data_IF_744933091951
#
_entry.id   IF_744933091951
#
_cell.length_a   1.000
_cell.length_b   1.000
_cell.length_c   1.000
_cell.angle_alpha   90.00
_cell.angle_beta   90.00
_cell.angle_gamma   90.00
#
_symmetry.space_group_name_H-M   'P 1'
#
loop_
_entity.id
_entity.type
_entity.pdbx_description
1 polymer ?
#
# COMPACT_ATOMS: atom_id res chain seq x y z
N UNK A 1 6.00 -19.02 20.62
CA UNK A 1 5.07 -18.25 19.64
C UNK A 1 5.76 -19.24 17.95
N UNK A 2 5.22 -19.85 16.92
CA UNK A 2 5.94 -19.67 15.31
C UNK A 2 6.35 -18.53 15.23
N UNK A 3 7.28 -18.01 14.71
CA UNK A 3 7.75 -17.32 13.80
C UNK A 3 6.94 -17.20 12.56
N UNK A 4 6.70 -16.08 12.18
CA UNK A 4 6.01 -15.64 10.77
C UNK A 4 7.07 -16.19 9.22
N UNK A 5 5.89 -17.39 8.54
CA UNK A 5 7.17 -17.43 7.72
C UNK A 5 7.23 -15.96 6.19
N UNK A 6 8.72 -16.09 6.24
CA UNK A 6 9.13 -14.61 5.45
C UNK A 6 8.83 -15.05 3.82
N UNK A 7 8.46 -14.79 2.86
CA UNK A 7 9.06 -15.16 1.43
C UNK A 7 9.46 -13.83 1.10
N UNK A 8 10.27 -13.56 1.31
CA UNK A 8 11.08 -12.46 1.03
C UNK A 8 12.22 -12.80 -0.73
N UNK A 9 11.27 -12.72 -1.70
CA UNK A 9 12.23 -12.65 -2.72
C UNK A 9 13.11 -11.61 -3.21
N UNK A 10 14.55 -12.01 -2.58
CA UNK A 10 15.55 -11.48 -2.35
C UNK A 10 16.29 -11.52 -3.85
N UNK A 11 16.52 -10.88 -4.75
CA UNK A 11 17.42 -11.73 -5.78
C UNK A 11 18.87 -12.50 -5.66
N UNK A 12 18.32 -13.56 -5.26
CA UNK A 12 19.61 -14.43 -5.54
C UNK A 12 19.66 -15.26 -6.98
N UNK A 13 20.71 -14.11 -7.80
CA UNK A 13 21.54 -14.63 -8.77
C UNK A 13 22.05 -15.73 -8.51
N UNK A 14 22.51 -16.84 -8.85
CA UNK A 14 23.66 -18.20 -8.67
C UNK A 14 25.01 -17.52 -9.08
N UNK A 15 25.61 -17.47 -8.46
CA UNK A 15 27.22 -17.42 -8.31
C UNK A 15 28.14 -18.11 -9.07
N UNK A 16 28.15 -17.80 -10.65
CA UNK A 16 29.20 -18.43 -11.26
C UNK A 16 30.39 -17.48 -11.30
N UNK A 17 31.44 -18.17 -10.61
CA UNK A 17 32.48 -17.79 -9.88
C UNK A 17 33.30 -17.96 -11.37
N UNK A 18 34.26 -16.31 -11.04
CA UNK A 18 35.31 -15.91 -12.00
C UNK A 18 35.77 -15.28 -11.30
N UNK A 19 37.19 -15.44 -10.92
CA UNK A 19 38.43 -14.76 -9.84
C UNK A 19 38.55 -13.53 -10.97
N UNK A 20 38.22 -12.62 -10.66
CA UNK A 20 39.47 -11.37 -11.62
C UNK A 20 39.56 -10.70 -10.26
N UNK A 21 40.89 -10.33 -9.96
CA UNK A 21 42.16 -8.99 -9.28
C UNK A 21 40.83 -8.18 -8.52
N UNK A 22 41.28 -8.25 -7.09
CA UNK A 22 40.48 -7.23 -6.26
C UNK A 22 41.24 -5.49 -6.42
N UNK A 23 40.71 -4.86 -7.13
CA UNK A 23 40.18 -3.10 -6.55
C UNK A 23 39.61 -2.98 -5.67
N UNK A 24 40.15 -2.51 -4.68
CA UNK A 24 39.43 -2.09 -3.74
C UNK A 24 38.69 -0.62 -4.24
N UNK A 25 37.58 -0.62 -5.15
CA UNK A 25 36.51 0.35 -4.86
C UNK A 25 35.48 0.10 -4.40
N UNK A 26 35.21 0.45 -2.86
CA UNK A 26 34.05 0.17 -2.12
C UNK A 26 33.49 1.74 -3.12
N UNK A 27 32.47 1.65 -4.23
CA UNK A 27 31.77 2.16 -4.83
C UNK A 27 30.56 1.97 -3.40
N UNK A 28 30.30 3.05 -2.09
CA UNK A 28 29.71 3.63 -1.30
C UNK A 28 27.85 3.76 -2.52
N UNK A 29 27.38 2.30 -2.54
CA UNK A 29 26.17 2.09 -3.15
C UNK A 29 24.85 2.86 -2.51
N UNK A 30 24.71 4.25 -2.14
CA UNK A 30 23.79 4.71 -1.54
C UNK A 30 22.80 3.54 -1.30
N UNK A 31 22.19 3.35 0.23
CA UNK A 31 21.53 2.91 0.87
C UNK A 31 19.51 4.23 0.07
N UNK A 32 19.31 2.97 -0.63
CA UNK A 32 17.84 2.96 -0.86
C UNK A 32 16.80 2.36 0.14
N UNK A 33 15.95 3.86 0.72
CA UNK A 33 15.03 3.48 1.22
C UNK A 33 14.13 2.24 1.33
N UNK A 34 14.22 1.26 2.04
CA UNK A 34 13.29 0.21 1.71
C UNK A 34 11.98 0.37 1.32
N UNK A 35 11.61 -0.50 0.70
CA UNK A 35 9.63 -0.49 0.42
C UNK A 35 9.24 -1.82 1.07
N UNK A 36 8.00 -1.62 2.09
CA UNK A 36 6.91 -2.40 2.26
C UNK A 36 5.93 -2.43 2.06
N UNK A 37 5.23 -3.61 1.40
CA UNK A 37 4.00 -3.08 0.70
C UNK A 37 3.19 -4.28 1.43
N UNK A 38 1.78 -3.76 1.59
CA UNK A 38 0.63 -4.47 2.58
C UNK A 38 -0.44 -5.00 1.58
N UNK A 39 -0.92 -6.23 1.31
CA UNK A 39 -2.31 -6.38 0.91
C UNK A 39 -3.50 -5.99 1.44
N UNK A 40 -4.45 -5.84 0.24
CA UNK A 40 -5.66 -5.77 0.58
C UNK A 40 -6.24 -7.42 0.93
N UNK A 41 -7.94 -6.94 1.69
CA UNK A 41 -8.51 -7.99 1.58
C UNK A 41 -8.36 -9.35 0.16
N UNK A 42 -8.31 -10.00 0.66
CA UNK A 42 -8.06 -11.70 -0.09
C UNK A 42 -7.30 -11.63 -1.03
N UNK A 43 -6.10 -10.75 -0.52
CA UNK A 43 -4.82 -11.10 -1.54
C UNK A 43 -3.59 -11.50 -0.41
N UNK A 44 -2.38 -11.47 -1.15
CA UNK A 44 -1.22 -11.49 -0.28
C UNK A 44 -0.16 -11.10 -0.92
N UNK A 45 1.23 -11.43 -0.51
CA UNK A 45 2.16 -10.66 -0.64
C UNK A 45 2.51 -11.40 -2.53
N UNK A 46 2.26 -12.31 -3.50
CA UNK A 46 1.74 -11.87 -4.75
C UNK A 46 1.29 -11.02 -5.45
N UNK A 47 0.30 -10.12 -4.99
CA UNK A 47 0.17 -9.12 -5.69
C UNK A 47 0.98 -7.81 -6.06
N UNK A 48 1.67 -8.17 -5.41
CA UNK A 48 2.77 -6.99 -5.89
C UNK A 48 3.98 -7.55 -6.73
N UNK A 49 3.68 -8.37 -7.28
CA UNK A 49 5.02 -8.95 -8.09
C UNK A 49 5.39 -8.51 -9.43
N UNK A 50 4.08 -7.55 -9.63
CA UNK A 50 4.68 -6.98 -10.98
C UNK A 50 5.41 -5.46 -10.27
N UNK A 51 4.82 -5.05 -9.65
CA UNK A 51 5.58 -3.88 -8.66
C UNK A 51 7.30 -3.63 -8.51
N UNK A 52 7.08 -5.12 -7.70
CA UNK A 52 8.58 -5.46 -6.81
C UNK A 52 9.73 -5.81 -7.90
N UNK A 53 9.16 -6.29 -9.20
CA UNK A 53 10.19 -6.91 -10.37
C UNK A 53 10.61 -5.29 -10.74
N UNK A 54 9.64 -4.18 -11.23
CA UNK A 54 9.51 -3.35 -11.85
C UNK A 54 10.68 -2.08 -10.60
N UNK A 55 10.69 -1.75 -9.71
CA UNK A 55 11.12 -1.29 -8.42
C UNK A 55 13.13 -1.91 -8.28
N UNK A 56 12.77 -3.59 -7.92
CA UNK A 56 14.12 -3.91 -8.11
C UNK A 56 14.74 -3.77 -9.30
N UNK A 57 14.46 -3.77 -10.69
CA UNK A 57 15.23 -3.48 -11.75
C UNK A 57 15.95 -1.70 -11.44
N UNK A 58 15.30 -0.99 -10.64
CA UNK A 58 15.68 -0.01 -10.08
C UNK A 58 16.63 0.05 -8.69
N UNK A 59 16.92 -1.03 -8.65
CA UNK A 59 17.87 -1.08 -7.24
C UNK A 59 16.96 -0.82 -5.86
N UNK A 60 15.61 -0.47 -6.24
CA UNK A 60 15.15 -0.80 -4.62
C UNK A 60 15.07 -1.83 -4.22
N UNK A 61 15.30 -1.93 -2.90
CA UNK A 61 14.83 -3.10 -1.89
C UNK A 61 13.54 -2.95 -1.33
N UNK A 62 12.56 -4.25 -2.00
CA UNK A 62 11.19 -4.62 -1.80
C UNK A 62 10.88 -5.33 -1.29
N UNK A 63 10.02 -5.40 0.03
CA UNK A 63 9.38 -6.44 1.03
C UNK A 63 7.96 -6.97 0.73
N UNK A 64 7.13 -7.31 0.65
CA UNK A 64 5.69 -7.63 0.39
C UNK A 64 5.38 -8.54 2.03
N UNK A 65 4.41 -8.29 2.57
CA UNK A 65 4.09 -9.06 3.56
C UNK A 65 2.73 -10.16 3.25
N UNK A 66 2.67 -11.12 3.76
CA UNK A 66 1.35 -11.99 3.58
C UNK A 66 0.66 -12.03 4.74
N UNK A 67 -0.05 -11.74 5.57
CA UNK A 67 -0.35 -11.64 6.40
C UNK A 67 -1.32 -12.63 6.98
N UNK A 68 -1.59 -12.82 8.32
CA UNK A 68 -1.96 -14.32 8.71
C UNK A 68 -3.14 -14.99 7.65
N UNK A 69 -3.26 -15.79 7.32
CA UNK A 69 -4.54 -16.30 6.55
C UNK A 69 -4.40 -16.48 5.31
N UNK A 70 -3.05 -15.64 4.95
CA UNK A 70 -2.68 -15.28 3.43
C UNK A 70 -1.76 -16.02 2.89
N UNK A 71 -2.12 -16.28 1.45
CA UNK A 71 -0.58 -17.02 1.14
C UNK A 71 -0.20 -17.79 1.39
N UNK A 72 1.27 -18.01 1.76
CA UNK A 72 2.02 -18.75 2.08
C UNK A 72 2.39 -18.54 3.73
N UNK A 73 1.88 -17.69 4.43
CA UNK A 73 1.38 -17.33 5.92
C UNK A 73 1.24 -18.50 6.57
N UNK A 74 1.16 -18.20 7.84
CA UNK A 74 0.19 -19.54 8.81
C UNK A 74 -1.07 -19.23 8.46
N UNK A 75 -2.06 -20.29 8.38
CA UNK A 75 -3.18 -20.37 8.19
C UNK A 75 -4.14 -20.73 9.51
N UNK A 76 -4.57 -20.02 10.38
CA UNK A 76 -5.95 -20.38 10.79
C UNK A 76 -6.89 -21.36 10.30
N UNK A 77 -7.30 -22.33 11.38
CA UNK A 77 -8.65 -22.41 11.19
C UNK A 77 -9.64 -21.93 10.42
N UNK A 78 -10.52 -22.52 9.82
CA UNK A 78 -11.80 -21.76 9.35
C UNK A 78 -12.40 -20.49 10.12
N UNK A 79 -13.11 -21.27 11.08
CA UNK A 79 -13.68 -20.41 12.18
C UNK A 79 -12.82 -19.03 13.06
N UNK A 80 -11.50 -19.94 13.29
CA UNK A 80 -10.28 -18.46 13.76
C UNK A 80 -10.16 -17.40 12.63
N UNK A 81 -9.91 -17.75 11.44
CA UNK A 81 -9.79 -16.70 10.31
C UNK A 81 -11.14 -15.75 10.46
N UNK A 82 -12.22 -16.44 9.96
CA UNK A 82 -13.13 -15.57 9.62
C UNK A 82 -14.41 -14.91 10.70
N UNK A 83 -14.28 -15.60 11.71
CA UNK A 83 -14.75 -15.18 13.20
C UNK A 83 -13.95 -14.71 14.31
N UNK A 84 -12.63 -14.95 14.24
CA UNK A 84 -11.68 -14.98 15.42
C UNK A 84 -10.64 -13.91 15.40
N UNK A 85 -10.16 -13.76 13.46
CA UNK A 85 -9.05 -12.73 13.58
C UNK A 85 -9.60 -11.59 13.00
N UNK A 86 -9.02 -10.81 14.28
CA UNK A 86 -9.18 -9.44 14.13
C UNK A 86 -8.62 -8.61 13.29
N UNK A 87 -9.00 -6.94 13.36
CA UNK A 87 -8.06 -6.30 12.58
C UNK A 87 -6.21 -5.78 13.37
N UNK A 88 -7.04 -5.76 14.54
CA UNK A 88 -5.51 -5.47 15.32
C UNK A 88 -4.43 -6.66 15.41
N UNK A 89 -5.22 -7.87 15.09
CA UNK A 89 -4.06 -8.91 14.86
C UNK A 89 -3.62 -9.07 13.40
N UNK A 90 -4.04 -8.72 12.49
CA UNK A 90 -3.25 -8.32 11.27
C UNK A 90 -3.28 -7.22 10.90
N UNK A 91 -2.61 -6.56 12.26
CA UNK A 91 -1.97 -5.38 12.20
C UNK A 91 -0.67 -5.35 12.86
N UNK A 92 -0.63 -6.13 13.43
CA UNK A 92 0.27 -7.07 14.58
C UNK A 92 1.56 -7.69 13.44
N UNK A 93 1.07 -8.44 12.57
CA UNK A 93 2.04 -8.67 11.40
C UNK A 93 2.61 -8.05 10.41
N UNK A 94 1.66 -7.10 10.02
CA UNK A 94 2.38 -5.87 9.30
C UNK A 94 3.24 -4.89 10.24
N UNK A 95 3.01 -4.96 11.56
CA UNK A 95 4.17 -4.16 12.38
C UNK A 95 5.47 -4.62 12.35
N UNK A 96 5.48 -6.54 12.73
CA UNK A 96 6.18 -7.22 12.63
C UNK A 96 7.30 -7.45 11.39
N UNK A 97 6.64 -7.21 10.20
CA UNK A 97 7.31 -7.70 9.31
C UNK A 97 8.03 -5.85 9.12
N UNK A 98 7.07 -4.85 9.51
CA UNK A 98 7.71 -3.37 9.30
C UNK A 98 9.41 -3.21 9.60
N UNK A 99 8.86 -3.60 11.18
CA UNK A 99 10.10 -3.57 12.19
C UNK A 99 11.49 -4.26 11.55
N UNK A 100 11.19 -6.03 10.99
CA UNK A 100 12.02 -6.62 11.01
C UNK A 100 12.85 -6.01 9.32
N UNK A 101 12.02 -5.21 8.27
CA UNK A 101 12.69 -4.61 7.46
C UNK A 101 13.36 -3.32 7.69
N UNK A 102 13.17 -2.65 8.58
CA UNK A 102 13.66 -1.30 9.36
C UNK A 102 14.98 -2.05 9.94
N UNK A 103 14.69 -3.05 10.72
CA UNK A 103 15.75 -3.10 11.63
C UNK A 103 17.12 -3.56 10.55
N UNK A 104 16.66 -4.61 9.64
CA UNK A 104 17.56 -5.41 8.73
C UNK A 104 18.61 -3.53 7.99
N UNK A 105 17.42 -2.58 7.29
CA UNK A 105 18.31 -1.89 6.73
C UNK A 105 18.85 -0.56 7.83
N UNK A 106 18.29 -0.38 8.76
CA UNK A 106 19.22 0.80 9.57
C UNK A 106 17.96 1.78 9.38
N UNK A 107 17.24 1.74 8.58
CA UNK A 107 16.33 2.97 8.46
C UNK A 107 14.50 2.73 8.59
N UNK A 108 14.06 3.75 8.57
CA UNK A 108 12.17 3.96 8.27
C UNK A 108 12.33 3.75 6.98
N UNK A 109 11.05 2.88 6.51
CA UNK A 109 10.75 2.18 5.07
C UNK A 109 9.73 3.31 4.63
N UNK A 110 9.24 3.58 3.17
CA UNK A 110 8.19 3.80 2.50
C UNK A 110 7.55 2.70 2.83
N UNK A 111 6.14 2.82 3.28
CA UNK A 111 4.62 1.76 3.30
C UNK A 111 4.11 2.06 2.19
N UNK A 112 3.68 0.72 1.53
CA UNK A 112 2.59 1.07 0.80
C UNK A 112 1.73 0.23 0.96
N UNK A 113 0.06 0.75 0.63
CA UNK A 113 -0.68 -0.03 1.46
C UNK A 113 -1.50 -0.25 0.10
N UNK A 114 -2.56 -1.19 -0.23
CA UNK A 114 -3.46 -1.37 -1.30
C UNK A 114 -5.07 -1.90 -0.14
N UNK A 115 -5.98 -0.67 -1.02
CA UNK A 115 -7.25 -1.26 -0.38
C UNK A 115 -7.25 -1.42 0.95
N UNK A 116 -7.88 -2.46 1.89
CA UNK A 116 -7.71 -2.48 3.29
C UNK A 116 -6.36 -2.89 3.43
N UNK A 117 -5.49 -2.94 3.29
CA UNK A 117 -4.04 -2.80 3.65
C UNK A 117 -3.35 -1.53 3.60
N UNK A 118 -4.03 -0.84 2.74
CA UNK A 118 -3.61 0.84 3.20
C UNK A 118 -4.65 1.03 4.53
N UNK A 119 -5.61 0.96 4.31
CA UNK A 119 -6.58 1.25 5.51
C UNK A 119 -6.06 0.40 7.12
N UNK A 120 -5.08 -0.37 6.62
CA UNK A 120 -4.23 -1.12 7.95
C UNK A 120 -3.05 -0.01 8.62
N UNK A 121 -2.34 -0.04 7.31
CA UNK A 121 -0.96 1.14 7.47
C UNK A 121 -1.63 1.59 8.20
N UNK A 122 -2.50 3.35 7.56
CA UNK A 122 -3.05 4.04 8.26
C UNK A 122 -3.69 4.04 9.86
N UNK A 123 -3.99 3.30 10.03
CA UNK A 123 -4.43 2.60 11.81
C UNK A 123 -3.05 2.26 12.15
N UNK A 124 -2.06 1.36 11.96
CA UNK A 124 -0.53 1.37 12.52
C UNK A 124 0.02 2.72 12.98
N UNK A 125 0.35 3.67 11.81
CA UNK A 125 0.69 4.90 11.73
C UNK A 125 -0.25 5.63 13.09
N UNK A 126 -1.36 5.61 12.94
CA UNK A 126 -1.70 6.60 13.62
C UNK A 126 -2.12 5.86 15.01
N UNK A 127 -1.63 4.80 15.55
CA UNK A 127 -1.39 4.21 16.35
C UNK A 127 0.28 4.48 16.92
N UNK A 128 0.73 4.84 16.37
CA UNK A 128 2.26 5.40 16.37
C UNK A 128 2.95 4.15 16.80
N UNK A 129 2.38 2.95 16.59
CA UNK A 129 3.43 1.55 16.38
C UNK A 129 4.23 0.93 15.37
N UNK A 130 4.44 2.08 14.46
CA UNK A 130 5.85 2.06 13.53
C UNK A 130 5.93 3.72 13.27
N UNK A 131 7.23 3.94 12.72
CA UNK A 131 7.70 4.81 11.48
C UNK A 131 7.68 4.67 10.67
N UNK A 132 7.84 6.11 9.67
CA UNK A 132 7.92 5.77 8.17
C UNK A 132 8.23 6.78 7.60
N UNK A 133 9.56 6.90 6.08
CA UNK A 133 9.52 7.39 5.62
C UNK A 133 8.63 8.26 4.39
N UNK A 134 7.55 7.28 4.21
CA UNK A 134 6.51 7.96 3.16
C UNK A 134 5.43 6.71 3.70
N UNK A 135 4.59 7.51 3.12
CA UNK A 135 3.29 6.74 3.02
C UNK A 135 2.38 6.20 1.49
N UNK A 136 2.66 5.69 0.97
CA UNK A 136 1.74 5.22 -0.38
C UNK A 136 0.26 4.84 -0.23
N UNK A 137 -0.97 5.19 -0.50
CA UNK A 137 -1.99 4.65 -0.33
C UNK A 137 -2.77 4.44 -1.96
N UNK A 138 -2.98 2.98 -2.39
CA UNK A 138 -3.54 2.63 -3.51
C UNK A 138 -4.47 1.96 -3.51
N UNK A 139 -5.53 2.74 -4.06
CA UNK A 139 -6.82 2.72 -3.79
C UNK A 139 -7.53 2.13 -2.50
N UNK A 140 -6.81 2.91 -1.47
CA UNK A 140 -6.97 2.07 0.18
C UNK A 140 -8.13 2.76 0.81
N UNK A 141 -8.60 1.90 1.73
CA UNK A 141 -9.94 2.13 2.32
C UNK A 141 -9.29 3.24 3.44
N UNK A 142 -10.43 4.36 3.39
CA UNK A 142 -9.87 5.50 3.88
C UNK A 142 -10.37 5.65 5.28
N UNK A 143 -8.97 6.41 6.07
CA UNK A 143 -9.01 6.37 7.56
C UNK A 143 -10.43 6.67 8.11
N UNK A 144 -11.31 7.51 7.18
CA UNK A 144 -12.48 8.56 7.92
C UNK A 144 -13.63 7.53 7.75
N UNK A 145 -13.11 6.12 7.45
CA UNK A 145 -14.48 4.98 7.29
C UNK A 145 -14.75 4.63 6.07
N UNK A 146 -15.11 3.37 5.85
CA UNK A 146 -15.60 2.61 4.66
C UNK A 146 -16.65 2.36 4.07
N UNK A 147 -17.66 3.04 5.15
CA UNK A 147 -19.17 2.90 4.70
C UNK A 147 -19.05 3.18 3.17
N UNK A 148 -18.97 4.17 2.32
CA UNK A 148 -19.18 4.66 0.93
C UNK A 148 -18.67 3.75 0.27
N UNK A 149 -17.68 2.90 0.54
CA UNK A 149 -17.09 1.78 -0.60
C UNK A 149 -17.86 0.88 -0.70
N UNK A 150 -18.57 0.44 0.40
CA UNK A 150 -19.90 -0.46 0.68
C UNK A 150 -20.79 -0.55 -0.13
N UNK A 151 -21.04 1.13 -0.05
CA UNK A 151 -22.21 1.28 -0.83
C UNK A 151 -22.19 1.68 -2.28
N UNK A 152 -20.93 1.87 -2.59
CA UNK A 152 -20.30 1.43 -3.88
C UNK A 152 -20.27 0.11 -4.47
N UNK A 153 -20.19 -0.50 -3.70
CA UNK A 153 -20.35 -2.13 -4.17
C UNK A 153 -21.68 -2.75 -4.61
N UNK A 154 -22.36 -2.37 -3.52
CA UNK A 154 -23.90 -2.46 -3.23
C UNK A 154 -24.53 -1.99 -4.75
N UNK A 155 -24.17 -1.09 -5.14
CA UNK A 155 -24.62 -0.33 -6.48
C UNK A 155 -24.09 -1.23 -7.80
N UNK A 156 -23.30 -1.71 -7.95
CA UNK A 156 -23.12 -2.77 -9.06
C UNK A 156 -23.01 -4.29 -8.80
N UNK A 157 -23.29 -4.76 -7.31
CA UNK A 157 -23.62 -5.94 -6.97
C UNK A 157 -24.34 -6.17 -5.49
N UNK A 158 -25.52 -6.10 -6.01
CA UNK A 158 -26.42 -5.37 -4.29
C UNK A 158 -26.67 -6.54 -3.60
N UNK A 159 -26.13 -7.73 -4.02
CA UNK A 159 -26.32 -9.38 -3.46
C UNK A 159 -24.84 -9.69 -2.93
N UNK A 160 -23.78 -9.07 -2.87
CA UNK A 160 -22.71 -9.81 -2.42
C UNK A 160 -22.45 -9.64 -0.88
N UNK A 161 -23.07 -8.65 -0.07
CA UNK A 161 -22.87 -9.60 1.54
C UNK A 161 -23.56 -10.69 1.48
N UNK A 162 -24.80 -10.66 0.78
CA UNK A 162 -25.52 -11.82 1.08
C UNK A 162 -25.00 -13.14 0.43
N UNK A 163 -24.39 -13.16 -0.32
CA UNK A 163 -23.40 -14.59 -0.90
C UNK A 163 -22.29 -14.84 -0.07
N UNK A 164 -21.54 -13.68 1.05
CA UNK A 164 -20.72 -13.98 1.49
C UNK A 164 -21.28 -14.48 2.74
N UNK A 165 -22.21 -13.98 2.93
CA UNK A 165 -22.81 -15.05 4.27
C UNK A 165 -22.83 -16.25 4.25
N UNK A 166 -23.92 -16.27 3.16
CA UNK A 166 -24.22 -17.53 2.37
C UNK A 166 -22.86 -19.14 2.58
N UNK A 167 -22.38 -17.93 1.96
CA UNK A 167 -20.97 -18.53 1.75
C UNK A 167 -20.04 -18.76 3.10
N UNK A 168 -20.15 -18.36 4.19
CA UNK A 168 -19.65 -18.68 5.34
C UNK A 168 -17.89 -17.50 5.21
N UNK A 169 -18.22 -16.37 4.54
CA UNK A 169 -17.00 -15.44 4.25
C UNK A 169 -15.95 -16.10 2.92
N UNK A 170 -15.96 -16.96 2.47
CA UNK A 170 -15.30 -17.97 1.49
C UNK A 170 -14.71 -16.44 0.65
N UNK A 171 -13.48 -16.28 0.25
CA UNK A 171 -12.93 -15.38 -0.56
C UNK A 171 -13.84 -15.10 -2.34
N UNK A 172 -14.38 -16.27 -2.58
CA UNK A 172 -15.11 -16.27 -3.99
C UNK A 172 -16.34 -15.97 -3.38
N UNK A 173 -17.03 -15.83 -2.30
CA UNK A 173 -18.65 -15.49 -2.18
C UNK A 173 -18.85 -13.92 -2.76
N UNK A 174 -17.87 -12.94 -2.70
CA UNK A 174 -18.28 -11.23 -3.28
C UNK A 174 -17.71 -11.84 -4.91
N UNK A 175 -16.50 -12.53 -5.03
CA UNK A 175 -15.95 -13.13 -6.35
C UNK A 175 -16.49 -14.01 -6.94
N UNK A 176 -17.56 -14.61 -6.45
CA UNK A 176 -18.02 -15.97 -6.74
C UNK A 176 -17.65 -16.15 -8.39
N UNK A 177 -18.01 -15.77 -9.22
CA UNK A 177 -17.45 -15.42 -10.85
C UNK A 177 -17.11 -14.36 -11.33
N UNK A 178 -15.47 -14.56 -12.02
CA UNK A 178 -14.88 -14.50 -12.57
C UNK A 178 -15.53 -12.71 -13.13
N UNK A 179 -16.41 -12.42 -13.63
CA UNK A 179 -16.88 -11.46 -14.27
C UNK A 179 -17.60 -10.51 -13.34
N UNK A 180 -17.84 -10.62 -11.90
CA UNK A 180 -18.10 -10.27 -10.64
C UNK A 180 -16.61 -9.44 -10.36
N UNK A 181 -15.21 -10.61 -10.31
CA UNK A 181 -14.09 -10.02 -9.98
C UNK A 181 -13.64 -8.92 -10.91
N UNK A 182 -13.49 -9.07 -12.35
CA UNK A 182 -13.60 -7.75 -13.02
C UNK A 182 -14.53 -6.62 -13.05
N UNK A 183 -15.82 -6.89 -12.58
CA UNK A 183 -16.68 -5.55 -12.42
C UNK A 183 -15.94 -5.11 -11.10
N UNK A 184 -15.72 -5.74 -9.69
CA UNK A 184 -15.21 -4.74 -9.31
C UNK A 184 -13.66 -4.25 -8.86
N UNK A 185 -12.94 -5.68 -9.52
CA UNK A 185 -11.42 -4.93 -8.90
C UNK A 185 -10.03 -4.80 -10.51
N UNK A 186 -11.09 -4.56 -11.93
CA UNK A 186 -10.50 -4.23 -12.64
C UNK A 186 -10.90 -3.70 -13.84
N UNK A 187 -10.11 -3.36 -14.81
CA UNK A 187 -10.79 -2.16 -16.45
C UNK A 187 -11.79 -3.69 -17.02
N UNK A 188 -12.53 -2.90 -17.64
CA UNK A 188 -13.78 -4.12 -18.45
C UNK A 188 -13.13 -4.64 -19.67
N UNK A 189 -12.16 -4.59 -19.89
CA UNK A 189 -11.65 -5.15 -20.99
C UNK A 189 -10.05 -6.28 -19.97
N UNK A 190 -9.90 -6.19 -19.28
CA UNK A 190 -9.10 -7.31 -18.56
C UNK A 190 -9.46 -8.51 -19.09
N UNK A 191 -8.41 -9.52 -19.32
CA UNK A 191 -8.75 -10.75 -19.96
C UNK A 191 -9.06 -11.81 -18.74
N UNK A 192 -10.12 -12.65 -19.47
CA UNK A 192 -10.66 -13.88 -18.43
C UNK A 192 -9.71 -14.77 -18.16
N UNK A 193 -8.50 -15.27 -18.97
CA UNK A 193 -7.45 -15.76 -18.57
C UNK A 193 -6.87 -15.51 -17.20
N UNK A 194 -6.65 -14.13 -17.20
CA UNK A 194 -5.60 -13.74 -15.93
C UNK A 194 -6.76 -13.10 -14.94
N UNK A 195 -8.06 -13.29 -15.14
CA UNK A 195 -9.31 -13.07 -14.30
C UNK A 195 -9.31 -14.46 -13.19
N UNK A 196 -9.48 -15.45 -14.25
CA UNK A 196 -9.47 -16.89 -13.84
C UNK A 196 -7.83 -16.96 -12.89
N UNK A 197 -6.73 -16.63 -13.47
CA UNK A 197 -5.25 -17.10 -12.72
C UNK A 197 -5.47 -16.08 -11.07
N UNK A 198 -6.25 -14.69 -11.22
CA UNK A 198 -6.07 -14.35 -10.08
C UNK A 198 -7.15 -14.94 -8.78
N UNK A 199 -8.53 -15.31 -9.66
CA UNK A 199 -8.90 -15.76 -8.46
C UNK A 199 -8.47 -17.38 -7.63
N UNK A 200 -7.61 -17.61 -8.91
CA UNK A 200 -6.87 -19.06 -8.19
C UNK A 200 -6.08 -18.60 -6.88
N UNK A 201 -5.18 -17.56 -7.17
CA UNK A 201 -4.21 -17.15 -6.28
C UNK A 201 -4.91 -16.27 -5.07
N UNK A 202 -6.28 -16.39 -5.26
CA UNK A 202 -7.21 -15.24 -4.14
C UNK A 202 -7.17 -16.00 -2.92
N UNK A 203 -6.87 -15.91 -1.44
CA UNK A 203 -7.43 -16.44 -0.61
C UNK A 203 -8.66 -16.85 -0.25
N UNK A 204 -8.67 -18.21 0.49
CA UNK A 204 -9.92 -18.91 0.51
C UNK A 204 -10.76 -18.46 1.26
N UNK A 205 -10.14 -17.78 2.84
CA UNK A 205 -11.00 -17.00 3.57
C UNK A 205 -11.09 -15.92 4.21
N UNK A 206 -11.75 -15.16 4.46
CA UNK A 206 -10.98 -13.63 5.32
C UNK A 206 -11.87 -13.22 6.44
N UNK A 207 -11.13 -12.33 7.36
CA UNK A 207 -11.66 -11.79 7.87
C UNK A 207 -13.01 -11.34 8.14
N UNK A 208 -14.00 -11.26 8.50
CA UNK A 208 -15.29 -10.66 8.76
C UNK A 208 -14.77 -9.24 9.62
N UNK A 209 -13.95 -9.41 10.63
CA UNK A 209 -13.58 -7.98 11.34
C UNK A 209 -12.52 -7.27 11.03
N UNK A 210 -12.31 -7.47 9.57
CA UNK A 210 -11.02 -6.38 9.29
C UNK A 210 -11.76 -5.64 9.03
N UNK A 211 -13.43 -5.52 6.89
CA UNK A 211 -13.57 -4.88 7.33
C UNK A 211 -14.52 -4.08 7.98
N UNK A 212 -15.50 -5.02 8.65
CA UNK A 212 -16.09 -3.92 9.73
C UNK A 212 -15.80 -3.10 10.44
N UNK A 213 -14.37 -3.37 11.23
CA UNK A 213 -13.78 -2.23 12.29
C UNK A 213 -13.30 -1.44 11.60
N UNK A 214 -13.25 -1.27 10.10
CA UNK A 214 -13.09 0.34 9.19
C UNK A 214 -14.30 0.67 8.54
N UNK A 215 -15.51 0.24 8.80
CA UNK A 215 -16.46 0.79 8.54
C UNK A 215 -16.92 2.25 9.08
N UNK A 216 -16.69 2.80 10.24
CA UNK A 216 -16.58 3.86 10.95
C UNK A 216 -15.09 5.02 10.76
N UNK A 217 -14.92 6.07 11.19
CA UNK A 217 -13.70 6.95 11.49
C UNK A 217 -13.05 5.78 12.45
N UNK A 218 -11.70 5.48 11.88
CA UNK A 218 -10.73 5.02 12.48
C UNK A 218 -9.29 5.38 12.79
N UNK A 219 -9.03 6.45 12.72
CA UNK A 219 -7.63 7.05 12.04
C UNK A 219 -7.28 8.44 12.36
N UNK A 220 -6.58 9.02 13.52
CA UNK A 220 -6.38 9.68 14.37
C UNK A 220 -5.22 10.89 12.59
N UNK A 221 -5.84 11.32 12.01
CA UNK A 221 -4.57 11.87 11.09
C UNK A 221 -3.35 12.53 11.08
N UNK A 222 -3.41 13.31 12.84
CA UNK A 222 -2.41 14.06 12.88
C UNK A 222 -1.54 13.27 13.70
N UNK A 223 -2.13 12.30 14.72
CA UNK A 223 -1.02 11.52 15.13
C UNK A 223 -0.36 10.07 14.24
N UNK A 224 -0.91 10.10 13.11
CA UNK A 224 -0.31 8.97 11.27
C UNK A 224 0.61 10.10 11.01
N UNK A 225 0.48 11.61 10.95
CA UNK A 225 1.61 12.64 9.95
C UNK A 225 2.92 12.56 10.96
N UNK A 226 2.54 12.55 12.61
CA UNK A 226 3.91 12.73 13.26
C UNK A 226 4.32 11.50 13.63
N UNK A 227 4.26 10.14 12.61
CA UNK A 227 4.51 8.77 12.65
C UNK A 227 5.91 9.16 11.23
N UNK A 228 5.32 10.19 10.50
CA UNK A 228 6.15 10.15 9.06
C UNK A 228 7.34 11.01 9.30
N UNK A 229 8.45 10.96 9.00
CA UNK A 229 9.43 11.27 9.29
C UNK A 229 10.34 11.90 8.04
N UNK A 230 11.08 13.20 8.48
CA UNK A 230 11.52 13.59 6.94
C UNK A 230 10.35 14.66 6.39
N UNK A 231 9.78 15.26 6.77
CA UNK A 231 9.15 16.02 6.40
C UNK A 231 10.37 17.21 5.86
N UNK A 232 9.64 18.45 5.42
CA UNK A 232 10.42 19.42 4.65
C UNK A 232 10.17 20.29 3.72
N UNK A 233 10.60 19.75 2.39
CA UNK A 233 9.84 20.47 1.20
C UNK A 233 9.04 19.66 0.00
N UNK A 234 9.21 17.60 0.82
CA UNK A 234 8.00 17.30 -0.28
C UNK A 234 7.40 16.57 0.48
N UNK A 235 6.44 16.27 -0.38
CA UNK A 235 5.15 15.04 -0.02
C UNK A 235 5.72 13.69 0.31
N UNK A 236 5.23 13.41 1.54
CA UNK A 236 5.63 11.97 2.38
C UNK A 236 3.81 11.19 2.34
N UNK A 237 2.91 11.85 1.51
CA UNK A 237 1.72 10.80 1.60
C UNK A 237 1.59 10.88 -0.12
N UNK A 238 1.57 9.76 -0.77
CA UNK A 238 0.86 9.71 -2.14
C UNK A 238 -0.41 8.39 -1.87
N UNK A 239 -1.54 9.04 -2.42
CA UNK A 239 -2.80 8.86 -2.72
C UNK A 239 -3.19 8.54 -4.16
N UNK A 240 -3.13 7.35 -4.57
CA UNK A 240 -3.25 6.60 -5.72
C UNK A 240 -4.43 6.08 -5.78
N UNK A 241 -5.03 5.96 -7.16
CA UNK A 241 -5.94 4.99 -7.59
C UNK A 241 -6.23 4.97 -8.99
N UNK A 242 -6.79 4.07 -9.22
CA UNK A 242 -7.33 4.27 -11.25
C UNK A 242 -8.41 4.50 -11.57
N UNK A 243 -8.25 5.11 -12.54
CA UNK A 243 -9.31 6.22 -12.83
C UNK A 243 -10.87 5.25 -13.35
N UNK A 244 -10.94 4.07 -13.08
CA UNK A 244 -12.06 2.86 -13.10
C UNK A 244 -12.43 2.15 -12.03
N UNK A 245 -11.80 2.61 -10.60
CA UNK A 245 -11.72 2.20 -9.90
C UNK A 245 -13.58 2.62 -9.22
N UNK A 246 -14.39 1.27 -9.11
CA UNK A 246 -15.51 1.70 -9.09
C UNK A 246 -15.60 1.89 -7.22
N UNK A 247 -14.70 1.19 -6.49
CA UNK A 247 -14.95 0.59 -5.03
C UNK A 247 -14.11 2.13 -4.14
N UNK A 248 -13.40 2.72 -4.60
CA UNK A 248 -12.36 3.98 -4.05
C UNK A 248 -12.64 4.95 -5.28
N UNK A 249 -13.89 5.29 -5.56
CA UNK A 249 -14.21 6.61 -6.34
C UNK A 249 -13.52 7.23 -6.41
N UNK A 250 -12.94 8.41 -7.66
CA UNK A 250 -12.46 9.56 -7.45
C UNK A 250 -12.80 10.73 -5.99
N UNK A 251 -14.08 10.59 -5.65
CA UNK A 251 -14.18 11.75 -4.83
C UNK A 251 -13.95 11.10 -3.37
N UNK A 252 -13.86 9.75 -3.13
CA UNK A 252 -13.24 9.10 -2.17
C UNK A 252 -11.99 9.31 -1.86
N UNK A 253 -11.16 9.17 -2.88
CA UNK A 253 -9.49 9.31 -3.04
C UNK A 253 -9.25 10.80 -2.78
N UNK A 254 -9.86 11.81 -3.23
CA UNK A 254 -9.15 13.07 -3.25
C UNK A 254 -9.81 13.80 -1.69
N UNK A 255 -11.06 13.01 -1.28
CA UNK A 255 -11.57 13.06 0.10
C UNK A 255 -10.47 13.01 1.10
N UNK A 256 -9.32 11.42 0.44
CA UNK A 256 -8.80 11.41 1.70
C UNK A 256 -7.55 12.09 1.74
N UNK A 257 -7.28 12.47 -0.10
CA UNK A 257 -5.79 13.36 -0.25
C UNK A 257 -5.95 14.40 0.68
N UNK A 258 -7.29 15.53 0.30
CA UNK A 258 -7.90 16.28 1.29
C UNK A 258 -8.00 16.36 2.96
N UNK A 259 -8.02 15.25 3.04
CA UNK A 259 -7.77 14.98 4.50
C UNK A 259 -6.57 15.07 5.06
N UNK A 260 -5.96 14.34 4.49
CA UNK A 260 -4.34 14.55 5.01
C UNK A 260 -3.77 16.24 4.46
N UNK A 261 -3.80 16.66 3.23
CA UNK A 261 -3.89 18.16 3.65
C UNK A 261 -3.84 18.87 4.19
N UNK A 262 -5.43 18.97 4.92
CA UNK A 262 -5.57 19.80 5.97
C UNK A 262 -4.73 19.29 7.09
N UNK A 263 -4.73 18.68 7.47
CA UNK A 263 -3.93 18.25 8.85
C UNK A 263 -2.60 18.23 8.89
N UNK A 264 -2.12 18.09 7.57
CA UNK A 264 -0.45 19.12 7.51
C UNK A 264 -0.73 20.07 8.03
N UNK A 265 -1.40 21.21 6.86
CA UNK A 265 -1.78 22.33 7.41
C UNK A 265 -1.99 22.45 8.74
N UNK A 266 -2.90 22.30 9.26
CA UNK A 266 -3.08 22.21 10.96
C UNK A 266 -2.13 21.85 11.87
N UNK A 267 -1.06 20.93 11.31
CA UNK A 267 0.22 20.59 12.25
C UNK A 267 0.99 21.85 11.78
N UNK A 268 1.46 22.02 10.69
CA UNK A 268 2.36 23.41 10.37
C UNK A 268 1.64 24.85 11.01
N UNK A 269 0.71 25.13 10.92
CA UNK A 269 0.13 26.84 11.52
C UNK A 269 0.41 26.16 12.79
N UNK A 270 -0.07 25.80 14.02
CA UNK A 270 0.66 24.72 15.01
C UNK A 270 1.56 24.81 15.42
N UNK A 271 2.92 24.93 14.53
CA UNK A 271 4.23 24.83 14.92
C UNK A 271 4.78 23.39 15.74
N UNK A 272 4.13 22.31 15.08
CA UNK A 272 3.90 21.07 15.18
C UNK A 272 4.88 20.29 14.23
N UNK A 273 4.76 20.69 13.02
CA UNK A 273 5.59 19.69 11.67
C UNK A 273 6.31 21.27 11.11
N UNK A 274 7.49 20.74 11.13
CA UNK A 274 8.94 21.18 10.41
C UNK A 274 8.20 21.13 8.93
N UNK A 275 7.50 21.25 7.94
CA UNK A 275 7.27 21.09 6.74
C UNK A 275 6.40 22.46 5.99
N UNK A 276 7.23 22.53 5.26
CA UNK A 276 7.10 23.22 3.79
C UNK A 276 6.02 23.36 3.27
N UNK A 277 4.88 24.13 2.98
CA UNK A 277 3.24 23.67 2.66
C UNK A 277 3.76 24.75 1.70
N UNK A 278 3.95 23.94 0.28
CA UNK A 278 3.52 24.94 -0.95
C UNK A 278 1.88 24.60 -0.95
N UNK A 279 1.51 25.51 -2.09
CA UNK A 279 0.35 25.21 -2.78
C UNK A 279 0.06 24.43 -3.36
N UNK A 280 -1.01 23.65 -3.74
CA UNK A 280 -1.33 22.59 -4.54
C UNK A 280 -1.60 22.93 -5.87
N UNK A 281 -0.81 22.40 -6.75
CA UNK A 281 -0.21 22.36 -8.27
C UNK A 281 -0.56 20.55 -8.90
N UNK A 282 -1.00 21.45 -9.93
CA UNK A 282 -1.71 20.20 -10.60
C UNK A 282 -0.57 20.26 -11.84
N UNK A 283 0.06 18.96 -12.18
CA UNK A 283 1.03 18.47 -12.90
C UNK A 283 0.55 17.51 -14.10
N UNK A 284 0.54 17.70 -15.15
CA UNK A 284 0.49 16.40 -16.27
C UNK A 284 1.64 15.52 -16.25
N UNK A 285 1.02 14.39 -16.26
CA UNK A 285 1.70 13.05 -15.63
C UNK A 285 1.11 12.06 -16.64
N UNK A 286 2.26 11.23 -17.19
CA UNK A 286 2.07 9.67 -17.75
C UNK A 286 0.80 8.82 -17.25
N UNK A 287 0.14 9.06 -17.91
CA UNK A 287 -1.65 7.97 -17.27
C UNK A 287 -2.48 8.97 -16.34
N UNK A 288 -2.44 10.46 -16.62
CA UNK A 288 -3.57 11.34 -15.66
C UNK A 288 -2.80 12.59 -15.05
N UNK A 289 -3.87 13.44 -14.64
CA UNK A 289 -3.08 14.15 -13.90
C UNK A 289 -2.85 13.94 -12.85
N UNK A 290 -1.65 14.60 -12.07
CA UNK A 290 -1.08 14.42 -10.56
C UNK A 290 -1.56 15.67 -10.04
N UNK A 291 -2.12 15.86 -8.27
CA UNK A 291 -2.00 16.81 -7.81
C UNK A 291 -1.05 16.79 -6.86
N UNK A 292 0.18 17.66 -6.49
CA UNK A 292 1.31 17.74 -5.41
C UNK A 292 1.04 18.86 -4.98
N UNK A 293 1.31 18.72 -3.43
CA UNK A 293 1.87 20.06 -2.16
C UNK A 293 0.53 19.46 -1.14
N UNK A 294 1.20 20.40 -0.22
CA UNK A 294 0.72 20.20 0.97
C UNK A 294 1.12 18.79 1.98
N UNK A 295 2.05 18.57 1.45
CA UNK A 295 2.65 17.02 1.47
C UNK A 295 1.82 15.96 1.27
N UNK A 296 1.33 15.97 0.28
CA UNK A 296 0.52 15.30 -0.27
C UNK A 296 0.09 15.04 -1.75
N UNK A 297 0.44 13.66 -2.46
CA UNK A 297 0.64 13.60 -3.52
C UNK A 297 -0.54 13.01 -4.18
N UNK A 298 -1.52 13.06 -4.88
CA UNK A 298 -2.75 12.94 -5.20
C UNK A 298 -2.48 12.64 -6.47
N UNK A 299 -2.48 10.94 -7.23
CA UNK A 299 -2.05 10.96 -8.78
C UNK A 299 -3.32 9.68 -8.89
N UNK A 300 -3.20 9.55 -10.08
CA UNK A 300 -4.30 8.65 -11.45
C UNK A 300 -3.70 7.41 -12.12
N UNK A 301 -4.41 6.08 -11.46
CA UNK A 301 -3.47 5.39 -13.31
C UNK A 301 -4.85 5.13 -13.90
N UNK A 302 -4.60 5.86 -15.15
CA UNK A 302 -5.25 6.03 -16.55
C UNK A 302 -5.58 4.43 -16.62
N UNK A 303 -7.11 4.14 -16.84
CA UNK A 303 -7.41 2.85 -17.42
C UNK A 303 -7.60 1.89 -16.72
N UNK A 304 -6.69 1.83 -15.25
CA UNK A 304 -6.70 1.29 -13.91
C UNK A 304 -7.94 0.90 -13.43
N UNK A 305 -8.56 -0.37 -13.10
CA UNK A 305 -9.20 -0.56 -11.83
C UNK A 305 -9.14 -0.54 -10.54
N UNK A 306 -9.56 -1.36 -9.78
CA UNK A 306 -9.37 -1.07 -8.03
C UNK A 306 -8.05 -1.76 -8.09
N UNK A 307 -7.34 -3.17 -8.73
CA UNK A 307 -6.13 -3.56 -8.36
C UNK A 307 -5.27 -2.96 -9.32
N UNK A 308 -5.16 -1.70 -9.78
CA UNK A 308 -4.30 -1.11 -10.37
C UNK A 308 -2.79 -1.82 -10.47
N UNK A 309 -2.31 -2.67 -9.73
CA UNK A 309 -0.82 -2.74 -9.52
C UNK A 309 -1.19 -4.10 -10.20
N UNK A 310 -2.11 -5.09 -10.11
CA UNK A 310 -2.15 -6.34 -11.25
C UNK A 310 -3.27 -5.80 -12.70
N UNK A 311 -3.96 -5.04 -12.89
CA UNK A 311 -4.63 -4.38 -14.04
C UNK A 311 -3.95 -3.96 -15.36
N UNK A 312 -3.94 -3.35 -16.29
CA UNK A 312 -3.59 -3.52 -17.54
C UNK A 312 -1.90 -2.53 -17.52
N UNK A 313 -2.58 -1.47 -16.88
CA UNK A 313 -2.05 0.19 -16.30
C UNK A 313 -1.21 -0.09 -15.46
N UNK A 314 -0.96 -1.20 -15.13
CA UNK A 314 -0.01 -1.39 -13.68
C UNK A 314 1.62 -0.76 -13.87
N UNK A 315 2.00 -1.01 -15.30
CA UNK A 315 3.70 -0.16 -15.04
C UNK A 315 3.38 1.58 -14.72
N UNK A 316 2.48 1.86 -15.47
CA UNK A 316 2.23 3.20 -15.09
C UNK A 316 1.95 3.72 -13.63
N UNK A 317 1.49 2.92 -12.63
CA UNK A 317 1.15 3.13 -11.64
C UNK A 317 2.92 2.17 -10.72
N UNK A 318 3.64 1.85 -10.99
CA UNK A 318 4.78 1.21 -10.94
C UNK A 318 5.76 2.38 -10.67
N UNK A 319 5.76 3.47 -12.02
CA UNK A 319 7.00 4.48 -12.20
C UNK A 319 6.60 5.41 -11.13
N UNK A 320 4.99 5.66 -11.43
CA UNK A 320 4.41 6.37 -10.48
C UNK A 320 4.70 6.46 -8.92
N UNK A 321 4.91 5.56 -8.87
CA UNK A 321 5.67 5.14 -7.70
C UNK A 321 7.16 4.99 -7.01
N UNK A 322 7.46 4.50 -8.27
CA UNK A 322 9.21 4.73 -8.50
C UNK A 322 9.48 6.30 -8.42
N UNK A 323 9.33 7.32 -8.91
CA UNK A 323 9.42 8.69 -8.87
C UNK A 323 8.95 9.23 -7.45
N UNK A 324 7.92 8.53 -6.88
CA UNK A 324 7.63 9.36 -5.59
C UNK A 324 8.55 8.84 -4.49
N UNK A 325 9.19 7.57 -4.68
CA UNK A 325 10.22 7.28 -3.95
C UNK A 325 11.51 7.59 -3.87
N UNK A 326 12.01 7.83 -5.20
CA UNK A 326 13.07 9.06 -5.67
C UNK A 326 12.90 9.98 -5.33
N UNK A 327 12.12 10.85 -5.16
CA UNK A 327 11.64 12.09 -4.33
C UNK A 327 11.78 12.15 -2.64
N UNK A 328 11.42 10.98 -2.29
CA UNK A 328 11.72 11.09 -1.03
C UNK A 328 13.34 10.64 -0.82
N UNK A 329 14.26 9.81 -1.43
CA UNK A 329 15.43 9.56 -1.49
C UNK A 329 16.10 10.85 -1.43
N UNK A 330 15.99 11.68 -2.42
CA UNK A 330 16.90 12.32 -2.97
C UNK A 330 17.42 13.71 -2.10
N UNK A 331 16.05 13.74 -0.96
CA UNK A 331 15.93 14.75 0.15
C UNK A 331 16.15 14.33 1.06
N UNK A 332 16.51 13.02 1.80
CA UNK A 332 17.31 12.68 2.50
C UNK A 332 19.34 13.62 2.68
N UNK A 333 19.36 13.47 1.49
CA UNK A 333 20.47 13.82 1.50
C UNK A 333 20.66 15.58 1.99
N UNK A 334 20.15 16.35 2.03
CA UNK A 334 20.40 18.00 1.86
C UNK A 334 20.17 17.80 3.51
N UNK A 335 19.68 16.98 4.20
CA UNK A 335 19.33 17.51 6.14
C UNK A 335 20.93 16.99 6.47
N UNK A 336 21.46 15.78 5.88
CA UNK A 336 22.14 14.96 6.83
C UNK A 336 24.32 16.39 6.91
N UNK A 337 23.99 17.32 5.36
CA UNK A 337 24.81 18.16 5.51
C UNK A 337 25.29 19.37 5.89
N UNK A 338 24.23 19.51 6.86
CA UNK A 338 24.22 20.75 7.84
C UNK A 338 23.94 20.14 9.41
N UNK A 339 24.29 18.89 9.19
CA UNK A 339 25.01 18.85 11.19
C UNK A 339 26.30 18.82 11.55
N UNK A 340 27.12 18.87 10.48
CA UNK A 340 28.73 19.20 10.35
C UNK A 340 28.97 20.63 10.13
N UNK A 341 28.89 21.37 11.19
CA UNK A 341 29.61 22.51 11.22
C UNK A 341 29.80 23.07 12.54
#
# INVERSE_FOLDING_TARGET
MPQPAWNGIGSRHPLVGSRSSRTNQQTHQESKIPIVFVHGGMGSAWVWTEYMQHLAEHNVPCYAVSLRGHGNSWHPSYLRMVYGTTRSQLASDAVAAISWVQERHGEEALLVGHSSGGGLLQGILSAQQVHAQGLALLGAVPGFGSFGVYLNWARFDPLFVIRMWLQGGHSNSPLSHPLLTRRAFFSDDYPMTKLIEFQLHSNRYESFWWPLTMMRPFVNTESLISSIRGWGSSDRIMVMTGTLDKLMTHDIMVRLADTYRKSVGRLVAAKKLDAKVDEVKTMAGVGGQDDEGLGVRLTWVEGAGHHLQNDWSWKVGADKLLAFHEQLAAKGEISEGYQKV
#
